data_IF_824520146314
#
_entry.id   IF_824520146314
#
_cell.length_a   1.000
_cell.length_b   1.000
_cell.length_c   1.000
_cell.angle_alpha   90.00
_cell.angle_beta   90.00
_cell.angle_gamma   90.00
#
_symmetry.space_group_name_H-M   'P 1'
#
loop_
_entity.id
_entity.type
_entity.pdbx_description
1 polymer ?
#
# COMPACT_ATOMS: atom_id res chain seq x y z
N UNK A 1 1.22 2.47 -19.90
CA UNK A 1 -0.10 1.81 -19.40
C UNK A 1 -0.33 1.63 -18.52
N UNK A 2 -1.86 1.40 -17.28
CA UNK A 2 -1.63 1.01 -16.53
C UNK A 2 -2.13 -0.94 -16.64
N UNK A 3 -1.31 -1.21 -15.03
CA UNK A 3 -1.38 -3.06 -15.16
C UNK A 3 -3.09 -3.52 -14.81
N UNK A 4 -3.20 -3.81 -15.78
CA UNK A 4 -4.34 -4.83 -15.14
C UNK A 4 -4.18 -5.55 -13.86
N UNK A 5 -5.23 -6.00 -13.05
CA UNK A 5 -4.99 -6.56 -11.81
C UNK A 5 -4.65 -8.17 -12.27
N UNK A 6 -5.05 -8.82 -13.49
CA UNK A 6 -5.02 -9.83 -13.88
C UNK A 6 -3.35 -9.89 -13.67
N UNK A 7 -2.36 -9.09 -14.65
CA UNK A 7 -1.18 -8.43 -14.90
C UNK A 7 -0.52 -8.60 -13.72
N UNK A 8 -0.95 -7.52 -12.64
CA UNK A 8 -0.37 -7.54 -11.32
C UNK A 8 -0.21 -8.50 -10.52
N UNK A 9 -1.18 -9.58 -10.33
CA UNK A 9 -1.23 -10.56 -9.99
C UNK A 9 -0.25 -11.94 -11.03
N UNK A 10 0.14 -11.72 -11.60
CA UNK A 10 0.53 -12.56 -12.60
C UNK A 10 2.12 -12.33 -12.34
N UNK A 11 2.57 -10.79 -12.38
CA UNK A 11 3.85 -10.55 -12.10
C UNK A 11 4.52 -10.57 -10.67
N UNK A 12 3.63 -11.44 -9.43
CA UNK A 12 4.01 -11.78 -8.10
C UNK A 12 5.22 -10.75 -7.86
N UNK A 13 4.48 -9.32 -7.92
CA UNK A 13 5.78 -7.92 -7.49
C UNK A 13 5.02 -7.98 -6.07
N UNK A 14 3.93 -8.43 -5.49
CA UNK A 14 4.18 -8.09 -3.88
C UNK A 14 3.91 -9.25 -2.72
N UNK A 15 3.81 -9.14 -1.32
CA UNK A 15 4.33 -10.67 -0.88
C UNK A 15 4.08 -10.16 0.55
N UNK A 16 2.90 -10.17 1.47
CA UNK A 16 2.16 -11.09 1.07
C UNK A 16 0.97 -10.85 -0.08
N UNK A 17 0.68 -11.73 -0.66
CA UNK A 17 0.06 -10.73 -2.03
C UNK A 17 -1.50 -11.65 -1.52
N UNK A 18 -2.60 -10.72 -1.59
CA UNK A 18 -4.21 -10.82 -0.89
C UNK A 18 -5.11 -10.75 -1.98
N UNK A 19 -6.06 -11.43 -2.42
CA UNK A 19 -6.85 -11.03 -3.12
C UNK A 19 -7.73 -10.03 -2.85
N UNK A 20 -8.63 -9.23 -3.64
CA UNK A 20 -9.58 -8.34 -3.26
C UNK A 20 -10.55 -9.03 -1.86
N UNK A 21 -10.09 -8.50 -0.07
CA UNK A 21 -11.28 -8.58 0.78
C UNK A 21 -11.38 -7.48 1.46
N UNK A 22 -11.86 -7.67 2.06
CA UNK A 22 -12.30 -6.40 3.74
C UNK A 22 -11.91 -6.75 4.54
N UNK A 23 -11.35 -6.39 5.73
CA UNK A 23 -11.14 -6.02 6.82
C UNK A 23 -11.73 -4.67 7.77
N UNK A 24 -12.11 -5.23 8.99
CA UNK A 24 -12.29 -3.81 9.83
C UNK A 24 -13.20 -2.91 8.73
N UNK A 25 -13.95 -3.39 8.35
CA UNK A 25 -14.87 -2.15 7.26
C UNK A 25 -13.94 -1.91 6.27
N UNK A 26 -13.01 -1.74 5.98
CA UNK A 26 -12.07 -1.55 4.86
C UNK A 26 -12.03 -2.41 3.85
N UNK A 27 -11.46 -2.30 2.54
CA UNK A 27 -11.20 -2.92 1.30
C UNK A 27 -9.79 -2.86 1.64
N UNK A 28 -8.74 -3.79 1.32
CA UNK A 28 -7.46 -4.05 0.69
C UNK A 28 -7.34 -5.05 -0.01
N UNK A 29 -5.83 -5.49 -0.80
CA UNK A 29 -5.54 -6.63 -1.53
C UNK A 29 -5.54 -6.04 -3.46
N UNK A 30 -5.65 -7.06 -3.88
CA UNK A 30 -5.66 -6.72 -5.77
C UNK A 30 -6.81 -6.01 -6.26
N UNK A 31 -6.76 -4.90 -7.09
CA UNK A 31 -8.02 -3.90 -7.65
C UNK A 31 -7.75 -4.35 -8.99
N UNK A 32 -9.03 -3.97 -9.66
CA UNK A 32 -8.86 -3.71 -11.00
C UNK A 32 -7.45 -3.76 -12.01
N UNK A 33 -7.02 -2.27 -11.34
CA UNK A 33 -6.26 -1.71 -12.07
C UNK A 33 -4.92 -1.45 -11.18
N UNK A 34 -4.37 -2.52 -9.78
CA UNK A 34 -4.14 -1.60 -8.64
C UNK A 34 -4.10 -2.58 -8.21
N UNK A 35 -3.81 -2.07 -6.50
CA UNK A 35 -3.41 -3.32 -5.20
C UNK A 35 -3.60 -1.93 -3.85
N UNK A 36 -4.20 -2.43 -2.86
CA UNK A 36 -4.59 -1.71 -1.60
C UNK A 36 -3.67 -2.23 -1.06
N UNK A 37 -2.67 -1.89 -0.43
CA UNK A 37 -1.67 -1.75 0.60
C UNK A 37 -1.89 -1.85 2.20
N UNK A 38 -1.67 -2.58 2.99
CA UNK A 38 -1.81 -2.51 4.41
C UNK A 38 -0.72 -1.94 5.24
N UNK A 39 -0.90 -1.34 6.23
CA UNK A 39 0.01 -0.61 6.88
C UNK A 39 0.20 -0.91 8.27
N UNK A 40 1.63 -1.38 9.07
CA UNK A 40 1.71 -1.10 10.34
C UNK A 40 2.64 -0.18 10.84
N UNK A 41 2.11 0.01 12.49
CA UNK A 41 2.64 1.22 12.93
C UNK A 41 3.82 1.38 14.21
N UNK A 42 3.74 0.31 14.25
CA UNK A 42 5.25 -0.48 14.70
C UNK A 42 6.03 -1.54 14.49
N UNK A 43 7.21 -1.78 15.09
CA UNK A 43 7.97 -2.70 14.52
C UNK A 43 7.68 -4.05 15.02
N UNK A 44 6.60 -3.83 15.89
CA UNK A 44 6.12 -5.18 16.23
C UNK A 44 4.89 -5.93 16.20
N UNK A 45 4.07 -5.15 14.90
CA UNK A 45 2.84 -5.47 14.58
C UNK A 45 1.64 -5.68 15.75
N UNK A 46 1.88 -4.83 16.23
CA UNK A 46 0.66 -5.14 18.18
C UNK A 46 0.08 -3.73 18.08
N UNK A 47 -0.05 -2.42 17.36
CA UNK A 47 -1.14 -1.81 17.05
C UNK A 47 -2.20 -1.72 16.38
N UNK A 48 -3.20 -2.28 16.56
CA UNK A 48 -4.21 -1.96 15.67
C UNK A 48 -4.96 -0.83 15.18
N UNK A 49 -4.45 -0.06 16.11
CA UNK A 49 -5.44 1.58 15.67
C UNK A 49 -3.81 2.40 16.62
N UNK A 50 -3.70 3.86 15.55
CA UNK A 50 -2.86 4.87 15.72
C UNK A 50 -3.73 6.20 16.11
N UNK A 51 -3.37 7.37 16.90
CA UNK A 51 -3.56 8.37 17.10
C UNK A 51 -2.89 9.36 16.82
N UNK A 52 -3.49 10.16 15.77
CA UNK A 52 -2.36 11.61 15.02
C UNK A 52 -3.35 12.67 15.31
N UNK A 53 -2.54 13.46 16.17
CA UNK A 53 -3.21 15.04 16.69
C UNK A 53 -3.27 15.49 15.52
N UNK A 54 -3.44 16.57 15.24
CA UNK A 54 -3.87 17.62 14.55
C UNK A 54 -2.84 18.33 14.06
N UNK A 55 -2.65 17.79 13.08
CA UNK A 55 -1.11 18.73 11.77
C UNK A 55 -0.21 17.52 12.44
N UNK A 56 -0.26 16.69 13.08
CA UNK A 56 0.56 15.39 13.35
C UNK A 56 1.06 14.54 12.24
N UNK A 57 2.86 14.25 12.47
CA UNK A 57 2.75 13.23 11.26
C UNK A 57 3.27 11.96 11.80
N UNK A 58 3.30 11.03 11.23
CA UNK A 58 3.91 10.09 11.65
C UNK A 58 4.36 9.20 10.45
N UNK A 59 5.63 8.26 10.32
CA UNK A 59 5.70 6.72 9.41
C UNK A 59 5.20 5.62 10.11
N UNK A 60 4.52 5.24 8.84
CA UNK A 60 4.50 3.81 8.96
C UNK A 60 5.24 2.95 7.81
N UNK A 61 5.47 1.19 8.23
CA UNK A 61 5.57 0.83 6.90
C UNK A 61 4.22 -0.28 6.37
N UNK A 62 4.50 -0.32 5.03
CA UNK A 62 3.45 -1.38 4.40
C UNK A 62 3.70 -3.21 5.26
N UNK A 63 2.91 -3.54 5.17
CA UNK A 63 2.75 -4.91 5.80
C UNK A 63 3.07 -5.69 4.73
N UNK A 64 2.93 -5.68 2.95
CA UNK A 64 3.68 -5.88 1.77
C UNK A 64 4.34 -5.13 1.76
N UNK A 65 5.97 -6.14 1.12
CA UNK A 65 6.63 -6.03 0.42
C UNK A 65 6.75 -6.02 -1.25
N UNK A 66 7.59 -5.24 -1.69
CA UNK A 66 7.95 -4.93 -3.52
C UNK A 66 9.16 -5.72 -3.47
N UNK A 67 8.55 -6.63 -4.37
CA UNK A 67 9.51 -6.62 -5.61
C UNK A 67 9.67 -6.42 -7.23
N UNK A 68 9.65 -4.72 -7.33
CA UNK A 68 9.79 -4.63 -8.67
C UNK A 68 10.28 -5.05 -9.80
N UNK A 69 10.13 -5.11 -10.83
CA UNK A 69 10.43 -5.78 -11.92
C UNK A 69 11.11 -4.61 -12.75
N UNK A 70 12.35 -4.23 -13.48
CA UNK A 70 13.34 -3.70 -14.07
C UNK A 70 12.14 -2.61 -15.38
N UNK A 71 11.20 -2.94 -15.62
CA UNK A 71 10.55 -2.35 -16.21
C UNK A 71 9.29 -2.20 -16.26
N UNK A 72 8.80 -2.32 -14.81
CA UNK A 72 7.56 -1.82 -13.91
C UNK A 72 7.76 -0.67 -13.03
N UNK A 73 7.11 0.27 -12.97
CA UNK A 73 7.21 1.65 -11.82
C UNK A 73 5.90 1.32 -11.24
N UNK A 74 5.94 1.60 -9.94
CA UNK A 74 4.31 2.39 -9.17
C UNK A 74 4.10 3.70 -8.71
N UNK A 75 2.95 3.98 -8.78
CA UNK A 75 2.78 5.36 -7.88
C UNK A 75 1.69 4.96 -7.32
N UNK A 76 2.00 5.59 -5.73
CA UNK A 76 1.11 4.93 -4.61
C UNK A 76 -0.04 6.39 -4.86
N UNK A 77 -0.92 6.20 -4.01
CA UNK A 77 -2.06 7.03 -4.22
C UNK A 77 -2.29 6.74 -2.96
N UNK A 78 -3.11 7.86 -2.25
CA UNK A 78 -4.17 8.14 -0.98
C UNK A 78 -5.55 7.38 -1.21
N UNK A 79 -6.09 6.01 0.09
CA UNK A 79 -7.31 5.87 -0.03
C UNK A 79 -8.28 6.68 0.53
N UNK A 80 -9.49 7.19 -0.70
CA UNK A 80 -10.70 8.26 -0.87
C UNK A 80 -11.06 8.23 0.72
N UNK A 81 -10.91 7.08 1.43
CA UNK A 81 -11.63 7.42 2.76
C UNK A 81 -11.14 7.81 3.45
N UNK A 82 -9.47 7.83 3.67
CA UNK A 82 -8.64 8.68 4.22
C UNK A 82 -8.42 9.70 3.82
N UNK A 83 -8.39 10.15 2.51
CA UNK A 83 -8.69 11.36 2.08
C UNK A 83 -9.53 12.64 2.51
N UNK A 84 -10.38 11.64 2.19
CA UNK A 84 -12.02 12.55 2.88
C UNK A 84 -11.80 13.04 4.39
N UNK A 85 -11.06 12.25 5.39
CA UNK A 85 -10.93 12.59 6.39
C UNK A 85 -9.47 13.63 7.03
N UNK A 86 -8.92 14.16 5.70
CA UNK A 86 -7.69 14.69 5.31
C UNK A 86 -6.38 14.34 6.27
N UNK A 87 -6.51 12.98 6.10
CA UNK A 87 -5.21 12.38 5.94
C UNK A 87 -4.88 11.99 4.44
N UNK A 88 -3.32 12.19 4.82
CA UNK A 88 -2.37 12.04 3.07
C UNK A 88 -1.18 11.38 3.73
N UNK A 89 -0.84 10.64 2.72
CA UNK A 89 0.44 9.67 3.24
C UNK A 89 1.69 10.14 2.15
N UNK A 90 1.34 11.40 1.71
CA UNK A 90 2.67 12.27 1.29
C UNK A 90 3.36 10.98 -0.03
N UNK A 91 2.47 10.46 -0.48
CA UNK A 91 2.76 9.92 -1.80
C UNK A 91 4.13 10.27 -2.84
N UNK A 92 4.78 8.88 -3.22
CA UNK A 92 6.19 9.39 -4.08
C UNK A 92 5.72 7.79 -5.08
N UNK A 93 7.15 7.38 -6.13
CA UNK A 93 6.95 6.49 -7.02
C UNK A 93 7.80 5.14 -6.45
N UNK A 94 7.63 4.04 -7.14
CA UNK A 94 8.10 2.48 -6.39
C UNK A 94 9.01 2.78 -7.84
N UNK A 95 10.17 2.73 -8.05
CA UNK A 95 11.24 2.89 -9.18
C UNK A 95 11.36 1.48 -9.70
N UNK A 96 11.75 0.87 -10.56
CA UNK A 96 11.80 -0.75 -11.11
C UNK A 96 13.17 -0.99 -10.78
N UNK A 97 13.03 -2.61 -10.92
CA UNK A 97 14.43 -3.27 -9.64
C UNK A 97 13.76 -2.57 -8.17
N UNK A 98 13.53 -2.03 -7.70
CA UNK A 98 13.21 -1.51 -5.84
C UNK A 98 12.58 -2.90 -5.24
N UNK A 99 13.57 -3.22 -4.60
CA UNK A 99 12.83 -3.89 -3.55
C UNK A 99 12.40 -3.41 -1.87
N UNK A 100 11.38 -3.98 -1.33
CA UNK A 100 11.32 -3.42 -0.08
C UNK A 100 9.84 -2.90 0.90
N UNK A 101 9.73 -2.76 1.70
CA UNK A 101 8.31 -2.28 2.76
C UNK A 101 8.45 -0.64 2.17
N UNK A 102 7.02 -0.55 1.67
CA UNK A 102 7.31 1.15 1.65
C UNK A 102 6.86 1.95 3.50
N UNK A 103 7.41 3.36 2.83
CA UNK A 103 7.39 4.03 4.22
C UNK A 103 6.23 4.74 4.32
#
# INVERSE_FOLDING_TARGET
MILSGHTIRELQIISPFKERTKEFGMTHGLGPAGYDVRVEFDAIGCLSVMNISSNGFLLCSTIEQFHMPDDVMGIVHDKSSWARKGLTVQNTVIEPGWCGYLT
#
